data_IF_043799387027
#
_entry.id   IF_043799387027
#
_cell.length_a   1.000
_cell.length_b   1.000
_cell.length_c   1.000
_cell.angle_alpha   90.00
_cell.angle_beta   90.00
_cell.angle_gamma   90.00
#
_symmetry.space_group_name_H-M   'P 1'
#
loop_
_entity.id
_entity.type
_entity.pdbx_description
1 polymer ?
#
# COMPACT_ATOMS: atom_id res chain seq x y z
N UNK A 1 6.82 21.19 18.59
CA UNK A 1 6.61 22.82 19.67
C UNK A 1 5.57 23.35 20.40
N UNK A 2 5.32 22.96 21.55
CA UNK A 2 3.92 23.52 22.03
C UNK A 2 4.34 24.87 22.18
N UNK A 3 3.40 25.67 21.58
CA UNK A 3 3.32 27.30 21.66
C UNK A 3 2.18 27.21 23.14
N UNK A 4 2.47 27.76 24.35
CA UNK A 4 1.60 27.94 25.47
C UNK A 4 1.40 29.26 25.30
N UNK A 5 1.37 30.58 24.26
CA UNK A 5 1.34 31.93 24.11
C UNK A 5 1.28 32.44 22.69
N UNK A 6 0.95 31.10 21.90
CA UNK A 6 1.01 31.48 20.34
C UNK A 6 -0.56 31.40 19.67
N UNK A 7 -0.69 31.35 18.47
CA UNK A 7 -1.62 31.37 17.80
C UNK A 7 -2.37 29.78 17.35
N UNK A 8 -0.86 29.33 17.44
CA UNK A 8 -1.05 27.45 16.87
C UNK A 8 0.62 27.00 17.51
N UNK A 9 0.24 25.44 16.88
CA UNK A 9 1.43 24.53 17.65
C UNK A 9 1.89 24.36 16.29
N UNK A 10 2.86 23.61 15.89
CA UNK A 10 3.37 22.84 14.39
C UNK A 10 4.61 21.85 14.24
N UNK A 11 4.59 20.96 13.42
CA UNK A 11 5.18 20.18 13.59
C UNK A 11 5.69 19.58 12.12
N UNK A 12 7.09 19.26 11.68
CA UNK A 12 7.20 18.92 10.41
C UNK A 12 7.26 17.57 10.43
N UNK A 13 6.50 16.94 9.04
CA UNK A 13 6.63 15.58 9.11
C UNK A 13 7.75 14.84 8.60
N UNK A 14 8.64 15.99 8.50
CA UNK A 14 10.17 14.70 8.99
C UNK A 14 10.48 14.51 10.33
N UNK A 15 9.64 14.55 11.32
CA UNK A 15 10.08 14.68 12.86
C UNK A 15 9.19 13.16 12.56
N UNK A 16 8.30 12.96 12.13
CA UNK A 16 7.18 11.87 12.82
C UNK A 16 7.41 10.60 12.46
N UNK A 17 7.99 10.12 11.70
CA UNK A 17 9.02 8.76 11.43
C UNK A 17 9.79 8.10 12.68
N UNK A 18 10.88 9.17 12.76
CA UNK A 18 11.44 9.60 14.27
C UNK A 18 10.43 9.32 15.20
N UNK A 19 9.35 10.02 15.55
CA UNK A 19 8.82 9.93 16.66
C UNK A 19 8.08 8.56 17.24
N UNK A 20 7.15 7.81 15.81
CA UNK A 20 6.33 6.75 15.58
C UNK A 20 7.61 5.53 15.94
N UNK A 21 8.57 5.76 15.45
CA UNK A 21 9.27 4.35 15.71
C UNK A 21 10.39 4.63 17.21
N UNK A 22 10.57 5.82 17.46
CA UNK A 22 11.44 5.74 18.79
C UNK A 22 10.47 5.63 20.13
N UNK A 23 9.35 6.30 20.01
CA UNK A 23 8.31 6.41 21.39
C UNK A 23 6.90 5.11 21.09
N UNK A 24 6.75 4.75 20.32
CA UNK A 24 5.86 4.04 19.76
C UNK A 24 5.87 2.69 18.77
N UNK A 25 7.25 2.14 19.06
CA UNK A 25 7.66 0.72 18.50
C UNK A 25 6.95 0.48 17.36
N UNK A 26 6.67 1.26 16.62
CA UNK A 26 6.69 1.06 14.85
C UNK A 26 7.86 0.87 14.22
N UNK A 27 7.47 -0.30 13.18
CA UNK A 27 8.77 -0.48 11.88
C UNK A 27 9.11 0.89 11.01
N UNK A 28 9.94 0.25 10.25
CA UNK A 28 10.45 1.42 9.10
C UNK A 28 9.49 2.62 8.57
N UNK A 29 9.39 3.65 8.80
CA UNK A 29 8.41 4.58 8.44
C UNK A 29 9.40 5.05 7.74
N UNK A 30 9.26 5.47 6.52
CA UNK A 30 9.30 6.68 5.69
C UNK A 30 8.68 7.69 5.10
N UNK A 31 9.55 8.75 5.37
CA UNK A 31 8.72 9.83 4.52
C UNK A 31 8.85 10.07 3.00
N UNK A 32 7.90 10.07 1.82
CA UNK A 32 7.89 9.64 0.72
C UNK A 32 6.88 10.59 0.14
N UNK A 33 8.05 11.91 -0.56
CA UNK A 33 6.94 13.03 -1.41
C UNK A 33 6.57 12.88 -2.51
N UNK A 34 5.68 13.66 -2.80
CA UNK A 34 5.10 12.77 -4.40
C UNK A 34 5.63 14.06 -5.55
N UNK A 35 6.41 13.20 -5.94
CA UNK A 35 7.22 13.90 -7.40
C UNK A 35 6.11 14.04 -8.41
N UNK A 36 7.18 14.31 -9.75
CA UNK A 36 6.34 13.92 -10.99
C UNK A 36 6.06 12.83 -12.05
N UNK A 37 6.77 11.81 -10.98
CA UNK A 37 6.17 10.58 -11.16
C UNK A 37 4.80 9.92 -10.00
N UNK A 38 3.91 10.56 -10.52
CA UNK A 38 3.03 10.26 -9.59
C UNK A 38 2.33 8.68 -8.97
N UNK A 39 2.67 7.44 -9.98
CA UNK A 39 2.12 6.46 -10.76
C UNK A 39 2.73 5.85 -9.54
N UNK A 40 3.90 6.30 -8.78
CA UNK A 40 4.84 5.34 -7.69
C UNK A 40 4.11 5.79 -6.77
N UNK A 41 4.20 7.12 -6.50
CA UNK A 41 3.54 7.26 -5.42
C UNK A 41 2.43 6.57 -5.02
N UNK A 42 1.27 6.37 -6.20
CA UNK A 42 -0.14 6.30 -5.90
C UNK A 42 -0.29 4.51 -6.00
N UNK A 43 1.29 4.08 -6.45
CA UNK A 43 1.36 2.60 -6.25
C UNK A 43 1.13 2.05 -5.07
N UNK A 44 2.03 2.95 -4.13
CA UNK A 44 2.85 2.73 -3.21
C UNK A 44 1.28 2.89 -1.75
N UNK A 45 0.31 3.74 -1.91
CA UNK A 45 -0.35 4.21 -1.21
C UNK A 45 -1.69 2.97 -1.60
N UNK A 46 -2.21 2.09 -3.03
CA UNK A 46 -2.71 1.45 -3.24
C UNK A 46 -2.04 0.08 -3.08
N UNK A 47 -0.48 -0.28 -2.13
CA UNK A 47 -0.02 -1.49 -1.51
C UNK A 47 -0.26 -1.54 -0.17
N UNK A 48 0.07 0.15 0.68
CA UNK A 48 -0.71 0.43 1.77
C UNK A 48 -2.01 -0.46 2.36
N UNK A 49 -2.90 0.33 1.45
CA UNK A 49 -4.12 -0.08 1.96
C UNK A 49 -4.38 -1.46 1.75
N UNK A 50 -4.11 -2.29 0.66
CA UNK A 50 -4.75 -3.69 0.54
C UNK A 50 -3.70 -4.52 1.49
N UNK A 51 -2.93 -3.92 2.15
CA UNK A 51 -2.52 -4.54 3.35
C UNK A 51 -3.54 -4.07 4.88
N UNK A 52 -4.28 -3.44 4.83
CA UNK A 52 -5.32 -2.89 5.47
C UNK A 52 -4.51 -1.69 6.27
N UNK A 53 -3.48 -0.83 5.85
CA UNK A 53 -2.68 -0.22 6.70
C UNK A 53 -2.75 1.48 6.03
N UNK A 54 -3.58 2.01 7.14
CA UNK A 54 -3.40 3.42 6.60
C UNK A 54 -2.30 4.65 6.68
N UNK A 55 -2.19 5.30 6.09
CA UNK A 55 -1.21 5.92 5.34
C UNK A 55 -1.28 7.73 6.15
N UNK A 56 -0.46 8.17 7.07
CA UNK A 56 0.28 9.46 7.62
C UNK A 56 -0.32 10.57 6.11
N UNK A 57 -0.50 11.52 5.88
CA UNK A 57 -0.71 12.36 4.51
C UNK A 57 -0.39 14.03 4.89
N UNK A 58 0.45 14.13 3.87
CA UNK A 58 0.32 16.05 4.93
C UNK A 58 0.75 16.79 3.11
N UNK A 59 0.51 18.09 2.83
CA UNK A 59 0.33 19.07 1.73
C UNK A 59 -0.14 20.31 2.22
N UNK A 60 -0.20 21.12 1.41
CA UNK A 60 -0.21 22.40 1.32
C UNK A 60 -0.97 23.19 0.70
N UNK A 61 -2.45 23.94 0.72
CA UNK A 61 -3.07 24.36 -0.22
C UNK A 61 -2.08 25.46 -1.20
N UNK A 62 -3.00 26.33 -2.09
CA UNK A 62 -2.17 26.77 -2.63
C UNK A 62 -2.00 28.81 -2.02
N UNK A 63 -2.32 28.19 -0.87
CA UNK A 63 -2.10 30.06 -0.38
C UNK A 63 -1.10 29.51 0.78
N UNK A 64 -0.33 28.32 0.65
CA UNK A 64 0.87 27.42 1.24
C UNK A 64 0.87 27.85 3.05
N UNK A 65 -1.05 26.96 3.26
CA UNK A 65 -1.23 26.29 4.81
C UNK A 65 -0.82 24.93 4.69
N UNK A 66 -0.41 24.72 5.73
CA UNK A 66 -0.27 23.05 5.61
C UNK A 66 -1.40 22.28 6.75
N UNK A 67 -1.34 21.14 5.88
CA UNK A 67 -2.38 20.52 7.00
C UNK A 67 -1.67 18.38 6.93
N UNK A 68 -2.24 18.07 8.10
CA UNK A 68 -1.26 16.67 7.99
C UNK A 68 -2.77 15.99 8.45
N UNK A 69 -2.92 14.58 7.57
CA UNK A 69 -4.32 14.03 7.62
C UNK A 69 -3.69 12.56 7.06
N UNK A 70 -5.21 11.50 7.26
CA UNK A 70 -5.25 10.41 6.95
C UNK A 70 -5.49 9.86 5.88
N UNK A 71 -5.05 9.22 4.76
CA UNK A 71 -5.32 8.53 3.99
C UNK A 71 -5.59 6.90 4.10
N UNK A 72 -6.87 6.61 3.91
CA UNK A 72 -7.33 5.14 4.12
C UNK A 72 -8.04 4.06 3.64
N UNK A 73 -7.96 4.68 2.18
CA UNK A 73 -8.59 3.73 1.40
C UNK A 73 -8.73 4.42 0.24
N UNK A 74 -9.28 3.63 -1.09
CA UNK A 74 -9.69 3.09 -2.45
C UNK A 74 -11.06 3.49 -2.96
N UNK A 75 -11.61 3.61 -3.36
CA UNK A 75 -12.61 3.39 -4.14
C UNK A 75 -12.53 2.49 -5.49
N UNK A 76 -13.61 1.69 -6.26
CA UNK A 76 -13.56 1.14 -7.28
C UNK A 76 -13.07 1.85 -8.59
N UNK A 77 -13.37 3.38 -8.54
CA UNK A 77 -12.57 4.43 -9.63
C UNK A 77 -11.04 4.77 -9.88
N UNK A 78 -10.59 4.22 -8.24
CA UNK A 78 -9.14 4.72 -8.12
C UNK A 78 -9.12 5.70 -7.34
N UNK A 79 -10.30 6.78 -7.20
CA UNK A 79 -10.05 7.81 -6.07
C UNK A 79 -9.91 7.18 -4.36
N UNK A 80 -8.88 7.92 -3.79
CA UNK A 80 -8.45 7.72 -2.51
C UNK A 80 -9.17 8.40 -1.56
N UNK A 81 -9.63 7.70 -0.98
CA UNK A 81 -10.77 8.40 0.39
C UNK A 81 -9.39 9.31 1.84
N UNK A 82 -9.78 10.31 1.58
CA UNK A 82 -8.85 11.03 2.75
C UNK A 82 -9.89 11.63 4.13
N UNK A 83 -9.53 11.45 4.79
CA UNK A 83 -10.16 11.74 6.47
C UNK A 83 -8.96 13.03 7.15
N UNK A 84 -9.66 14.02 6.75
CA UNK A 84 -9.30 15.51 7.09
C UNK A 84 -8.82 16.26 8.76
N UNK A 85 -9.31 15.00 9.61
CA UNK A 85 -9.97 14.72 11.03
C UNK A 85 -10.64 16.14 11.42
N UNK A 86 -11.53 16.65 10.31
CA UNK A 86 -12.17 17.64 11.34
C UNK A 86 -14.06 17.13 11.40
N UNK A 87 -14.20 16.28 12.24
CA UNK A 87 -15.02 15.37 12.46
C UNK A 87 -16.24 15.52 11.22
N UNK A 88 -15.77 14.72 10.16
CA UNK A 88 -16.10 14.32 8.80
C UNK A 88 -16.35 15.03 7.77
N UNK A 89 -16.02 16.56 7.90
CA UNK A 89 -16.08 17.61 7.16
C UNK A 89 -15.07 17.73 6.48
N UNK A 90 -15.51 17.72 5.17
CA UNK A 90 -14.35 17.77 3.98
C UNK A 90 -13.98 16.70 3.35
N UNK A 91 -14.32 15.63 4.12
CA UNK A 91 -13.76 13.81 4.16
C UNK A 91 -14.37 13.45 2.89
N UNK A 92 -13.55 12.63 1.76
CA UNK A 92 -14.11 12.11 0.77
C UNK A 92 -12.96 11.52 -0.21
N UNK A 93 -13.65 11.07 -1.34
CA UNK A 93 -12.68 10.38 -2.27
C UNK A 93 -11.84 11.49 -3.34
N UNK A 94 -11.13 11.54 -3.30
CA UNK A 94 -9.87 12.70 -4.36
C UNK A 94 -8.89 11.70 -5.04
N UNK A 95 -8.63 12.35 -6.43
CA UNK A 95 -7.28 12.26 -6.93
C UNK A 95 -6.10 12.66 -6.11
N UNK A 96 -4.96 12.61 -5.45
CA UNK A 96 -3.49 13.08 -4.80
C UNK A 96 -3.31 14.15 -5.48
N UNK A 97 -3.82 14.26 -6.93
CA UNK A 97 -3.73 16.08 -7.41
C UNK A 97 -4.79 17.07 -7.46
N UNK A 98 -6.16 16.65 -6.92
CA UNK A 98 -7.19 17.25 -6.73
C UNK A 98 -7.85 17.31 -5.69
N UNK A 99 -7.15 17.39 -4.56
CA UNK A 99 -7.47 17.29 -2.96
C UNK A 99 -6.97 18.96 -2.59
N UNK A 100 -7.66 19.99 -1.66
CA UNK A 100 -6.98 20.81 -1.24
C UNK A 100 -6.03 21.34 -1.19
N UNK A 101 -5.33 20.29 -0.44
CA UNK A 101 -3.95 20.09 -0.09
C UNK A 101 -2.73 19.25 -1.03
N UNK A 102 -2.84 19.83 -1.97
CA UNK A 102 -2.34 18.68 -3.24
C UNK A 102 -0.49 19.01 -3.12
N UNK A 103 -0.31 19.98 -2.86
CA UNK A 103 1.08 21.13 -2.70
C UNK A 103 1.89 20.27 -2.30
N UNK A 104 2.76 20.25 -2.55
CA UNK A 104 4.08 19.65 -1.90
C UNK A 104 3.98 18.33 -0.99
N UNK A 105 2.87 17.45 -1.86
CA UNK A 105 2.34 16.37 -0.92
C UNK A 105 3.49 15.43 -0.45
N UNK A 106 3.13 14.94 0.39
CA UNK A 106 4.03 13.92 1.01
C UNK A 106 3.32 13.24 2.07
N UNK A 107 3.77 11.74 2.02
CA UNK A 107 3.15 10.76 2.88
C UNK A 107 4.13 9.66 3.27
N UNK A 108 3.84 9.52 4.62
CA UNK A 108 4.23 8.27 5.57
C UNK A 108 3.67 7.06 5.26
N UNK A 109 4.29 5.79 4.65
CA UNK A 109 4.15 4.37 5.02
C UNK A 109 4.34 3.39 6.23
N UNK A 110 3.36 2.35 5.75
CA UNK A 110 4.59 1.39 6.95
C UNK A 110 4.25 1.72 8.28
N UNK A 111 2.90 2.05 8.86
CA UNK A 111 2.58 2.26 10.25
C UNK A 111 1.94 0.98 10.55
N UNK A 112 3.15 0.43 10.91
CA UNK A 112 2.84 -1.18 10.99
C UNK A 112 3.59 -1.62 12.36
N UNK A 113 3.33 -2.00 13.24
CA UNK A 113 4.29 -2.26 14.43
C UNK A 113 5.88 -3.29 14.49
N UNK A 114 6.49 -2.84 15.03
CA UNK A 114 7.88 -4.17 14.64
C UNK A 114 7.91 -5.21 14.71
N UNK A 115 6.87 -5.67 15.25
CA UNK A 115 6.56 -7.42 15.27
C UNK A 115 6.05 -7.59 14.13
N UNK A 116 5.00 -7.11 13.76
CA UNK A 116 4.08 -7.56 12.71
C UNK A 116 4.94 -7.25 11.64
N UNK A 117 5.88 -6.45 11.29
CA UNK A 117 6.39 -5.94 10.16
C UNK A 117 7.47 -6.91 10.20
N UNK A 118 8.40 -7.38 11.10
CA UNK A 118 9.31 -8.04 11.19
C UNK A 118 8.51 -9.91 10.83
N UNK A 119 7.53 -10.26 10.95
CA UNK A 119 6.86 -11.19 10.77
C UNK A 119 6.41 -11.44 9.11
N UNK A 120 5.81 -10.61 8.73
CA UNK A 120 5.54 -10.28 7.52
C UNK A 120 6.23 -10.68 6.46
N UNK A 121 5.42 -11.31 5.24
CA UNK A 121 6.37 -12.14 4.66
C UNK A 121 6.92 -11.13 3.38
N UNK A 122 7.80 -10.91 3.04
CA UNK A 122 8.17 -10.21 1.41
C UNK A 122 7.25 -10.38 0.19
N UNK A 123 7.26 -9.63 -0.50
CA UNK A 123 6.42 -9.25 -1.64
C UNK A 123 6.90 -10.77 -2.72
N UNK A 124 6.02 -11.25 -3.28
CA UNK A 124 6.95 -12.75 -4.38
C UNK A 124 7.57 -11.95 -5.58
N UNK A 125 8.66 -12.32 -5.81
CA UNK A 125 9.22 -11.49 -7.39
C UNK A 125 8.89 -12.46 -8.73
N UNK A 126 9.39 -11.73 -9.64
CA UNK A 126 9.59 -11.87 -10.82
C UNK A 126 7.96 -12.23 -10.80
N UNK A 127 7.20 -11.13 -10.85
CA UNK A 127 5.39 -11.59 -11.29
C UNK A 127 5.48 -10.69 -12.67
N UNK A 128 5.01 -12.00 -13.36
CA UNK A 128 4.39 -11.62 -14.74
C UNK A 128 3.49 -12.36 -15.02
N UNK A 129 3.04 -11.09 -15.61
CA UNK A 129 1.62 -11.36 -16.42
C UNK A 129 1.46 -11.38 -18.19
N UNK A 130 0.89 -12.53 -18.52
CA UNK A 130 1.06 -12.85 -20.26
C UNK A 130 -0.12 -13.24 -20.59
N UNK A 131 -1.13 -11.99 -21.36
CA UNK A 131 -2.16 -12.86 -21.74
C UNK A 131 -2.48 -13.97 -22.82
N UNK A 132 -2.94 -14.27 -22.82
CA UNK A 132 -3.47 -15.64 -23.92
C UNK A 132 -3.44 -15.33 -25.53
N UNK A 133 -2.46 -16.19 -26.23
CA UNK A 133 -2.66 -15.74 -27.53
C UNK A 133 -4.32 -16.01 -28.19
N UNK A 134 -4.48 -15.82 -29.39
CA UNK A 134 -5.51 -16.02 -30.26
C UNK A 134 -6.84 -15.61 -29.49
N UNK A 135 -7.09 -14.67 -29.29
CA UNK A 135 -8.05 -13.71 -28.25
C UNK A 135 -8.77 -14.70 -27.27
N UNK A 136 -8.49 -15.53 -26.90
CA UNK A 136 -8.74 -16.03 -25.66
C UNK A 136 -8.79 -15.28 -24.06
N UNK A 137 -9.56 -15.24 -23.98
CA UNK A 137 -9.84 -14.18 -22.73
C UNK A 137 -9.65 -14.79 -21.73
N UNK A 138 -7.91 -15.32 -21.35
CA UNK A 138 -7.06 -16.00 -20.10
C UNK A 138 -5.72 -15.11 -20.24
N UNK A 139 -5.19 -15.52 -19.02
CA UNK A 139 -4.11 -14.50 -18.55
C UNK A 139 -3.31 -15.64 -17.98
N UNK A 140 -1.94 -15.74 -18.04
CA UNK A 140 -0.82 -16.67 -17.34
C UNK A 140 -0.12 -15.61 -16.06
N UNK A 141 -0.36 -15.93 -14.92
CA UNK A 141 0.65 -15.26 -13.87
C UNK A 141 1.69 -16.13 -13.71
N UNK A 142 2.71 -15.71 -13.54
CA UNK A 142 4.14 -16.45 -12.94
C UNK A 142 4.73 -15.94 -12.05
N UNK A 143 4.87 -16.16 -10.93
CA UNK A 143 5.93 -15.70 -9.88
C UNK A 143 6.83 -16.80 -9.01
N UNK A 144 7.71 -16.19 -8.22
CA UNK A 144 8.76 -17.33 -7.32
C UNK A 144 7.88 -16.36 -5.77
N UNK A 145 7.63 -17.35 -4.91
CA UNK A 145 6.98 -16.93 -3.68
C UNK A 145 7.89 -16.60 -2.87
N UNK A 146 8.21 -15.48 -1.62
CA UNK A 146 8.83 -15.49 -1.08
C UNK A 146 9.17 -16.30 -0.15
N UNK A 147 10.72 -16.25 0.29
CA UNK A 147 11.42 -17.49 1.29
C UNK A 147 11.41 -16.64 2.85
N UNK A 148 11.26 -15.52 2.50
CA UNK A 148 12.07 -14.62 3.97
C UNK A 148 10.63 -13.44 4.33
N UNK A 149 10.30 -13.05 5.21
CA UNK A 149 9.96 -11.98 5.66
C UNK A 149 10.52 -10.71 5.98
N UNK A 150 9.84 -9.37 5.69
CA UNK A 150 10.54 -8.35 6.09
C UNK A 150 11.88 -8.00 7.41
N UNK A 151 11.56 -8.53 8.20
CA UNK A 151 12.67 -9.07 9.08
C UNK A 151 13.93 -9.84 8.55
N UNK A 152 13.75 -10.54 7.66
CA UNK A 152 15.03 -11.09 7.05
C UNK A 152 15.08 -12.58 7.73
N UNK A 153 13.93 -12.79 8.36
CA UNK A 153 13.33 -14.05 9.03
C UNK A 153 13.37 -15.27 7.65
N UNK A 154 13.47 -16.84 7.96
CA UNK A 154 13.17 -17.81 6.96
C UNK A 154 11.67 -18.18 7.08
N UNK A 155 11.01 -18.02 5.85
CA UNK A 155 9.93 -18.77 6.22
C UNK A 155 9.64 -20.12 6.14
N UNK A 156 8.85 -20.61 7.24
CA UNK A 156 8.93 -22.31 7.56
C UNK A 156 8.13 -23.25 6.45
N UNK A 157 6.92 -22.09 6.30
CA UNK A 157 5.72 -22.69 5.53
C UNK A 157 4.88 -21.64 5.01
N UNK A 158 3.81 -21.75 4.02
CA UNK A 158 3.11 -20.50 3.94
C UNK A 158 1.68 -20.76 3.75
N UNK A 159 0.73 -20.55 4.23
CA UNK A 159 -0.53 -20.53 4.33
C UNK A 159 -1.09 -20.95 3.18
N UNK A 160 -1.11 -19.67 2.51
CA UNK A 160 -1.49 -19.59 0.64
C UNK A 160 -1.00 -18.49 -0.03
N UNK A 161 -1.06 -18.67 -1.13
CA UNK A 161 -0.69 -17.15 -1.83
C UNK A 161 -1.97 -17.05 -2.36
N UNK A 162 -2.21 -15.63 -2.68
CA UNK A 162 -3.41 -15.52 -2.83
C UNK A 162 -3.54 -14.18 -4.27
N UNK A 163 -4.21 -14.52 -5.43
CA UNK A 163 -4.26 -14.15 -6.46
C UNK A 163 -5.67 -13.04 -6.50
N UNK A 164 -5.10 -11.65 -6.85
CA UNK A 164 -6.15 -10.52 -6.91
C UNK A 164 -5.66 -10.01 -8.43
N UNK A 165 -7.03 -9.54 -8.92
CA UNK A 165 -7.27 -9.16 -10.24
C UNK A 165 -7.85 -7.51 -10.23
N UNK A 166 -7.68 -6.18 -10.07
CA UNK A 166 -7.83 -5.23 -9.67
C UNK A 166 -8.71 -5.37 -8.15
N UNK A 167 -7.54 -5.42 -7.16
CA UNK A 167 -8.09 -5.87 -5.78
C UNK A 167 -8.90 -6.64 -4.92
N UNK A 168 -9.62 -7.20 -6.50
CA UNK A 168 -10.67 -8.40 -6.31
C UNK A 168 -9.91 -10.06 -6.65
N UNK A 169 -9.99 -10.44 -5.14
CA UNK A 169 -9.59 -11.85 -4.98
C UNK A 169 -10.17 -12.96 -5.80
N UNK A 170 -9.35 -13.42 -6.82
CA UNK A 170 -9.52 -14.20 -7.97
C UNK A 170 -9.13 -15.92 -7.59
N UNK A 171 -7.81 -16.11 -7.01
CA UNK A 171 -7.70 -17.45 -6.17
C UNK A 171 -6.78 -17.34 -5.46
N UNK A 172 -6.72 -18.28 -4.12
CA UNK A 172 -6.15 -18.67 -3.26
C UNK A 172 -5.31 -20.61 -3.31
N UNK A 173 -4.19 -20.05 -3.55
CA UNK A 173 -3.15 -21.37 -3.50
C UNK A 173 -2.60 -21.85 -2.22
N UNK A 174 -3.53 -23.04 -1.78
CA UNK A 174 -2.84 -23.32 -0.20
C UNK A 174 -1.35 -24.33 -0.48
N UNK A 175 -1.00 -25.11 -1.60
CA UNK A 175 -0.22 -25.72 -2.21
C UNK A 175 1.31 -25.44 -2.51
N UNK A 176 1.18 -24.24 -1.38
CA UNK A 176 2.59 -22.92 -2.10
C UNK A 176 3.94 -23.46 -0.64
N UNK A 177 4.98 -23.62 -1.18
CA UNK A 177 6.27 -23.46 -0.85
C UNK A 177 7.21 -22.51 -1.07
N UNK A 178 7.64 -22.07 0.67
CA UNK A 178 8.56 -20.85 -0.08
C UNK A 178 9.91 -20.96 -1.19
N UNK A 179 9.91 -19.80 -2.03
CA UNK A 179 10.68 -19.50 -2.85
C UNK A 179 10.62 -20.55 -4.13
N UNK A 180 9.65 -21.36 -3.78
CA UNK A 180 9.03 -22.09 -5.26
C UNK A 180 8.77 -21.12 -6.21
N UNK A 181 9.15 -21.12 -7.46
CA UNK A 181 8.18 -20.71 -8.55
C UNK A 181 6.97 -21.47 -8.51
N UNK A 182 5.76 -20.59 -9.17
CA UNK A 182 4.18 -20.64 -9.36
C UNK A 182 3.83 -20.41 -10.84
N UNK A 183 2.83 -20.80 -11.01
CA UNK A 183 1.73 -20.27 -12.05
C UNK A 183 0.31 -20.79 -11.88
N UNK A 184 -0.47 -19.74 -12.60
CA UNK A 184 -1.55 -19.43 -12.57
C UNK A 184 -2.43 -19.10 -13.90
N UNK A 185 -3.29 -19.74 -13.71
CA UNK A 185 -3.97 -19.02 -14.95
C UNK A 185 -5.21 -18.37 -14.79
N UNK A 186 -5.54 -17.37 -15.13
CA UNK A 186 -6.90 -16.70 -14.91
C UNK A 186 -7.74 -16.88 -16.18
N UNK A 187 -8.70 -17.44 -16.00
CA UNK A 187 -9.68 -18.31 -17.93
C UNK A 187 -10.56 -17.28 -17.80
N UNK A 188 -10.95 -16.20 -17.06
CA UNK A 188 -12.04 -15.15 -17.13
C UNK A 188 -11.79 -14.00 -16.80
N UNK A 189 -10.83 -13.54 -17.84
CA UNK A 189 -10.41 -12.19 -18.03
C UNK A 189 -11.80 -11.63 -19.49
N UNK A 190 -12.20 -10.34 -18.23
CA UNK A 190 -13.01 -9.96 -19.29
C UNK A 190 -12.89 -9.04 -20.23
N UNK A 191 -13.27 -9.06 -21.56
CA UNK A 191 -12.85 -8.04 -22.58
C UNK A 191 -12.55 -7.59 -22.48
N UNK A 192 -11.93 -6.27 -22.92
CA UNK A 192 -11.87 -4.72 -23.60
C UNK A 192 -11.33 -4.16 -22.33
N UNK A 193 -10.62 -4.30 -21.70
CA UNK A 193 -9.99 -3.54 -20.64
C UNK A 193 -8.57 -3.97 -19.51
N UNK A 194 -8.12 -2.99 -19.18
CA UNK A 194 -6.69 -3.00 -18.23
C UNK A 194 -6.96 -3.75 -17.25
N UNK A 195 -6.24 -4.80 -16.48
CA UNK A 195 -6.38 -5.25 -15.53
C UNK A 195 -4.97 -5.13 -14.66
N UNK A 196 -4.91 -4.93 -13.16
CA UNK A 196 -3.60 -4.87 -12.15
C UNK A 196 -3.45 -5.99 -11.61
N UNK A 197 -2.66 -7.41 -11.84
CA UNK A 197 -2.52 -8.34 -11.19
C UNK A 197 -1.40 -8.24 -9.67
N UNK A 198 -1.89 -8.28 -8.47
CA UNK A 198 -1.57 -8.68 -7.49
C UNK A 198 -1.37 -10.06 -6.96
N UNK A 199 -0.10 -10.27 -6.37
CA UNK A 199 0.20 -11.45 -5.82
C UNK A 199 0.41 -11.45 -3.80
N UNK A 200 0.30 -12.22 -3.40
CA UNK A 200 1.06 -12.03 -1.91
C UNK A 200 1.04 -13.21 -1.34
N UNK A 201 1.77 -13.58 -0.65
CA UNK A 201 1.65 -14.68 0.33
C UNK A 201 1.05 -14.62 1.94
N UNK A 202 -0.08 -15.58 2.25
CA UNK A 202 -0.10 -15.42 4.23
C UNK A 202 0.17 -16.53 4.95
N UNK A 203 1.41 -15.76 5.61
CA UNK A 203 1.83 -16.70 6.45
C UNK A 203 1.61 -16.43 7.79
N UNK A 204 1.61 -17.88 8.46
CA UNK A 204 0.73 -17.18 10.12
C UNK A 204 -0.52 -16.92 10.40
N UNK A 205 -1.01 -16.46 9.47
CA UNK A 205 -2.88 -15.68 9.14
C UNK A 205 -1.97 -14.24 9.05
N UNK A 206 -1.13 -13.71 8.38
CA UNK A 206 -0.86 -12.45 8.24
C UNK A 206 -0.62 -12.51 6.91
N UNK A 207 -1.28 -11.43 5.98
CA UNK A 207 -0.95 -11.08 4.75
C UNK A 207 0.80 -9.88 4.51
N UNK A 208 1.09 -10.68 3.91
CA UNK A 208 2.63 -10.47 3.20
C UNK A 208 2.46 -8.82 2.63
N UNK A 209 3.57 -8.54 2.27
CA UNK A 209 4.02 -7.42 1.33
C UNK A 209 3.67 -7.43 -0.04
#
# INVERSE_FOLDING_TARGET
MYDHHGTGSGAYSTDVPYAIKTYFGYAQTELTYRDANHAVFDSKLYESFNRGVPVYYSGSDEDGYGHAFVCDGYDENGLFHFNFGWSGSGDGYFTTAAMDYHVGSQAIFNFVPSDVYANTAQAPTSLNAVPAANNELSATLTWTNPSKTLGNQTISAIDKMVVERNGIIIAELTDATPGQSMTFVDENVPCFSFFDYSVYAVVGGTHGS
#
